data_IF_832724042520
#
_entry.id   IF_832724042520
#
_cell.length_a   1.000
_cell.length_b   1.000
_cell.length_c   1.000
_cell.angle_alpha   90.00
_cell.angle_beta   90.00
_cell.angle_gamma   90.00
#
_symmetry.space_group_name_H-M   'P 1'
#
loop_
_entity.id
_entity.type
_entity.pdbx_description
1 polymer ?
#
# COMPACT_ATOMS: atom_id res chain seq x y z
N UNK A 1 15.82 2.71 19.80
CA UNK A 1 14.19 3.29 19.17
C UNK A 1 13.67 2.33 18.39
N UNK A 2 12.53 2.33 18.08
CA UNK A 2 11.70 1.67 17.59
C UNK A 2 11.56 1.97 16.28
N UNK A 3 11.55 0.97 15.28
CA UNK A 3 11.45 0.89 13.42
C UNK A 3 10.19 0.93 13.31
N UNK A 4 9.64 1.87 12.68
CA UNK A 4 8.05 2.65 11.98
C UNK A 4 8.68 3.20 10.87
N UNK A 5 7.84 2.56 10.05
CA UNK A 5 7.56 2.49 8.25
C UNK A 5 6.58 3.13 8.24
N UNK A 6 6.62 5.09 7.92
CA UNK A 6 6.06 5.53 7.10
C UNK A 6 6.31 6.56 6.13
N UNK A 7 5.24 6.85 5.16
CA UNK A 7 5.39 7.59 4.05
C UNK A 7 4.74 8.38 3.73
N UNK A 8 5.01 9.74 4.05
CA UNK A 8 4.79 10.93 4.13
C UNK A 8 4.56 11.72 2.68
N UNK A 9 3.00 11.72 2.13
CA UNK A 9 2.61 12.36 1.04
C UNK A 9 2.58 13.81 1.22
N UNK A 10 2.56 14.73 0.09
CA UNK A 10 2.46 16.50 0.51
C UNK A 10 0.76 17.16 0.05
N UNK A 11 0.44 17.56 0.72
CA UNK A 11 -0.64 18.49 0.42
C UNK A 11 -0.78 20.24 0.27
N UNK A 12 -1.40 20.36 -0.37
CA UNK A 12 -0.97 21.89 -1.10
C UNK A 12 -2.61 22.62 -1.15
N UNK A 13 -2.37 23.38 0.21
CA UNK A 13 -4.10 23.83 0.05
C UNK A 13 -3.95 25.11 -1.33
N UNK A 14 -5.15 25.21 -2.42
CA UNK A 14 -5.14 26.00 -2.86
C UNK A 14 -5.80 27.63 -3.23
N UNK A 15 -7.02 26.85 -2.04
CA UNK A 15 -8.19 28.21 -2.35
C UNK A 15 -8.88 27.32 -0.70
N UNK A 16 -9.82 28.27 -0.15
CA UNK A 16 -10.80 27.85 0.43
C UNK A 16 -11.43 26.67 -0.04
N UNK A 17 -11.37 25.30 0.30
CA UNK A 17 -12.28 24.32 0.18
C UNK A 17 -11.29 23.47 -0.61
N UNK A 18 -10.13 23.90 -1.80
CA UNK A 18 -9.80 23.35 -2.67
C UNK A 18 -8.25 22.83 -2.15
N UNK A 19 -7.89 21.85 -2.54
CA UNK A 19 -6.05 21.15 -2.37
C UNK A 19 -6.32 20.29 -3.39
N UNK A 20 -4.87 20.56 -3.12
CA UNK A 20 -3.85 18.77 -4.55
C UNK A 20 -2.73 18.20 -3.29
N UNK A 21 -3.23 16.94 -3.37
CA UNK A 21 -2.96 16.07 -2.91
C UNK A 21 -1.74 14.95 -4.15
N UNK A 22 -0.89 14.75 -3.44
CA UNK A 22 0.05 13.84 -3.80
C UNK A 22 -0.63 12.54 -3.55
N UNK A 23 -0.45 11.82 -5.06
CA UNK A 23 -0.90 10.37 -5.18
C UNK A 23 0.45 9.60 -4.76
N UNK A 24 0.32 9.06 -3.99
CA UNK A 24 1.36 7.57 -3.86
C UNK A 24 1.98 6.94 -4.61
N UNK A 25 2.65 6.88 -5.31
CA UNK A 25 2.82 6.11 -6.60
C UNK A 25 3.04 4.23 -6.51
N UNK A 26 2.88 3.51 -6.93
CA UNK A 26 2.94 2.32 -6.78
C UNK A 26 1.79 1.97 -5.74
N UNK A 27 1.17 2.34 -5.34
CA UNK A 27 0.16 2.14 -4.16
C UNK A 27 -1.26 1.67 -5.04
N UNK A 28 -1.90 1.02 -4.29
CA UNK A 28 -3.25 0.19 -4.67
C UNK A 28 -4.57 0.26 -3.64
N UNK A 29 -5.84 1.05 -3.66
CA UNK A 29 -6.53 0.90 -2.29
C UNK A 29 -6.97 -0.74 -2.02
N UNK A 30 -6.83 -1.25 -1.07
CA UNK A 30 -7.49 -2.33 -0.03
C UNK A 30 -8.70 -2.73 -0.94
N UNK A 31 -9.40 -1.68 -0.92
CA UNK A 31 -11.04 -1.76 -1.51
C UNK A 31 -10.84 -2.11 -3.40
N UNK A 32 -9.64 -1.77 -3.84
CA UNK A 32 -9.88 -1.93 -4.98
C UNK A 32 -8.89 -3.33 -5.42
N UNK A 33 -8.06 -3.50 -4.08
CA UNK A 33 -7.51 -5.24 -4.26
C UNK A 33 -8.94 -6.43 -3.74
N UNK A 34 -9.77 -6.33 -2.75
CA UNK A 34 -10.64 -6.68 -2.94
C UNK A 34 -11.77 -6.59 -3.70
N UNK A 35 -11.96 -5.94 -4.92
CA UNK A 35 -12.82 -6.31 -5.57
C UNK A 35 -12.34 -6.63 -7.38
N UNK A 36 -11.02 -6.54 -7.17
CA UNK A 36 -10.16 -7.33 -8.30
C UNK A 36 -9.57 -8.35 -7.92
N UNK A 37 -10.02 -9.03 -6.53
CA UNK A 37 -9.01 -9.90 -6.03
C UNK A 37 -10.59 -10.88 -5.19
N UNK A 38 -10.80 -12.35 -6.04
CA UNK A 38 -12.12 -12.91 -5.15
C UNK A 38 -11.03 -13.69 -3.82
N UNK A 39 -9.96 -12.99 -3.29
CA UNK A 39 -9.08 -13.62 -2.07
C UNK A 39 -8.90 -12.97 -0.65
N UNK A 40 -8.65 -12.85 0.47
CA UNK A 40 -8.09 -12.39 1.43
C UNK A 40 -6.62 -11.48 0.94
N UNK A 41 -6.64 -10.40 1.68
CA UNK A 41 -5.06 -9.40 1.66
C UNK A 41 -3.97 -10.79 1.53
N UNK A 42 -4.22 -11.72 2.56
CA UNK A 42 -2.87 -12.66 2.97
C UNK A 42 -2.02 -13.28 1.61
N UNK A 43 -3.69 -14.14 1.28
CA UNK A 43 -3.60 -14.77 -0.13
C UNK A 43 -3.24 -13.94 -0.95
N UNK A 44 -3.30 -13.22 -1.36
CA UNK A 44 -3.31 -11.54 -2.26
C UNK A 44 -1.82 -11.20 -1.71
N UNK A 45 -1.21 -11.23 -0.57
CA UNK A 45 0.52 -11.24 -0.53
C UNK A 45 1.14 -12.50 -0.64
N UNK A 46 0.61 -13.41 -0.55
CA UNK A 46 1.45 -14.92 -0.85
C UNK A 46 1.59 -14.42 -2.54
N UNK A 47 0.50 -14.19 -3.30
CA UNK A 47 0.38 -14.46 -5.26
C UNK A 47 1.52 -13.39 -5.64
N UNK A 48 1.48 -12.01 -4.92
CA UNK A 48 2.57 -11.43 -5.13
C UNK A 48 3.53 -11.03 -4.91
N UNK A 49 4.00 -11.78 -3.81
CA UNK A 49 5.28 -12.10 -3.27
C UNK A 49 5.91 -13.29 -3.13
N UNK A 50 5.51 -14.45 -3.52
CA UNK A 50 5.05 -15.85 -3.58
C UNK A 50 5.05 -16.22 -2.07
N UNK A 51 5.75 -17.67 -1.53
CA UNK A 51 5.49 -18.40 -0.18
C UNK A 51 6.00 -17.29 0.47
N UNK A 52 5.38 -18.19 1.98
CA UNK A 52 5.80 -17.51 2.97
C UNK A 52 7.72 -18.00 3.63
N UNK A 53 8.09 -19.01 2.97
CA UNK A 53 9.21 -19.29 2.91
C UNK A 53 10.38 -19.00 1.47
N UNK A 54 9.54 -17.93 1.29
CA UNK A 54 10.94 -17.31 0.21
C UNK A 54 11.33 -15.77 1.05
N UNK A 55 12.40 -15.68 0.23
CA UNK A 55 13.46 -14.15 1.36
C UNK A 55 12.55 -12.78 0.70
N UNK A 56 11.71 -13.22 -0.38
CA UNK A 56 11.32 -11.76 -0.75
C UNK A 56 9.83 -11.69 0.05
N UNK A 57 8.81 -12.66 0.16
CA UNK A 57 7.77 -12.79 1.33
C UNK A 57 8.33 -12.27 2.58
N UNK A 58 9.43 -13.12 3.19
CA UNK A 58 9.91 -12.44 4.30
C UNK A 58 10.89 -11.07 4.92
N UNK A 59 10.99 -10.27 3.78
CA UNK A 59 12.02 -8.84 3.37
C UNK A 59 10.64 -7.85 3.39
N UNK A 60 9.48 -8.63 3.26
CA UNK A 60 8.59 -7.31 3.04
C UNK A 60 6.85 -7.48 3.71
N UNK A 61 7.30 -8.41 4.67
CA UNK A 61 6.53 -8.76 5.83
C UNK A 61 6.82 -7.49 6.94
#
# INVERSE_FOLDING_TARGET
>A
GLELYQYTYRVIATSPGCGVIECVPNSRSREDIGRNTEVGLFEYFRHVYGKDDSIKFQKVK
#
